data_IF_382946324195
#
_entry.id   IF_382946324195
#
_cell.length_a   1.000
_cell.length_b   1.000
_cell.length_c   1.000
_cell.angle_alpha   90.00
_cell.angle_beta   90.00
_cell.angle_gamma   90.00
#
_symmetry.space_group_name_H-M   'P 1'
#
loop_
_entity.id
_entity.type
_entity.pdbx_description
1 polymer ?
#
# COMPACT_ATOMS: atom_id res chain seq x y z
N UNK A 1 12.07 49.68 -29.06
CA UNK A 1 12.02 48.03 -29.37
C UNK A 1 12.84 47.22 -28.42
N UNK A 2 12.42 46.72 -27.35
CA UNK A 2 13.16 45.77 -26.32
C UNK A 2 11.91 44.96 -25.86
N UNK A 3 11.50 43.68 -26.33
CA UNK A 3 11.29 42.46 -25.79
C UNK A 3 12.23 41.70 -24.73
N UNK A 4 11.77 41.78 -23.47
CA UNK A 4 12.26 41.37 -22.54
C UNK A 4 12.06 39.81 -22.47
N UNK A 5 11.70 38.92 -23.46
CA UNK A 5 11.45 37.09 -23.36
C UNK A 5 11.96 36.32 -21.89
N UNK A 6 10.95 36.63 -20.74
CA UNK A 6 11.28 36.01 -19.53
C UNK A 6 11.01 34.51 -19.92
N UNK A 7 11.71 33.89 -20.07
CA UNK A 7 11.97 32.44 -19.92
C UNK A 7 11.29 31.96 -18.47
N UNK A 8 10.23 31.34 -18.54
CA UNK A 8 9.76 30.63 -16.80
C UNK A 8 10.45 28.96 -17.25
N UNK A 9 11.01 28.34 -16.48
CA UNK A 9 11.42 27.11 -16.61
C UNK A 9 10.32 27.06 -15.60
N UNK A 10 9.55 25.87 -16.62
CA UNK A 10 8.38 24.86 -16.16
C UNK A 10 8.75 23.87 -14.61
N UNK A 11 9.02 24.15 -13.57
CA UNK A 11 9.22 22.72 -12.84
C UNK A 11 8.90 21.86 -13.43
N UNK A 12 9.16 20.85 -13.45
CA UNK A 12 8.51 19.38 -14.02
C UNK A 12 8.75 18.85 -12.20
N UNK A 13 7.16 18.65 -11.79
CA UNK A 13 7.13 18.17 -10.16
C UNK A 13 7.01 16.39 -10.81
N UNK A 14 7.87 16.22 -10.83
CA UNK A 14 7.85 14.41 -10.88
C UNK A 14 7.49 14.52 -9.75
N UNK A 15 6.42 13.05 -9.69
CA UNK A 15 5.37 13.05 -8.50
C UNK A 15 6.35 11.35 -8.12
N UNK A 16 7.75 12.06 -7.19
CA UNK A 16 8.31 10.19 -6.87
C UNK A 16 7.29 9.56 -6.32
N UNK A 17 6.84 8.33 -7.00
CA UNK A 17 6.38 7.09 -6.02
C UNK A 17 6.78 7.22 -4.59
N UNK A 18 5.90 7.69 -3.57
CA UNK A 18 6.37 7.65 -2.28
C UNK A 18 6.41 5.90 -1.47
N UNK A 19 7.18 5.40 -2.30
CA UNK A 19 6.85 3.76 -1.69
C UNK A 19 7.59 4.46 0.54
N UNK A 20 6.23 4.23 1.40
CA UNK A 20 6.81 5.16 2.33
C UNK A 20 6.24 4.17 3.77
N UNK A 21 7.36 4.17 4.87
CA UNK A 21 7.23 3.59 6.01
C UNK A 21 6.56 4.78 6.84
N UNK A 22 5.28 3.96 7.07
CA UNK A 22 5.06 5.04 8.41
C UNK A 22 5.62 5.47 9.28
N UNK A 23 5.05 6.79 9.35
CA UNK A 23 6.09 7.39 10.83
C UNK A 23 5.23 7.04 11.89
N UNK A 24 5.68 7.79 13.54
CA UNK A 24 5.08 7.26 14.64
C UNK A 24 3.53 7.53 15.25
N UNK A 25 3.31 8.66 13.98
CA UNK A 25 1.91 9.23 14.06
C UNK A 25 1.28 8.70 13.22
N UNK A 26 1.58 8.06 12.42
CA UNK A 26 0.60 7.14 11.42
C UNK A 26 0.00 5.81 11.81
N UNK A 27 1.18 5.30 12.61
CA UNK A 27 0.72 3.69 12.62
C UNK A 27 1.52 3.26 13.80
N UNK A 28 0.83 2.44 14.40
CA UNK A 28 1.65 1.33 15.44
C UNK A 28 2.96 1.05 15.16
N UNK A 29 3.81 0.60 15.86
CA UNK A 29 4.78 -0.41 15.28
C UNK A 29 4.16 -1.83 15.47
N UNK A 30 5.10 -3.06 13.90
CA UNK A 30 4.48 -4.29 14.23
C UNK A 30 4.75 -4.86 15.97
N UNK A 31 6.05 -4.38 15.89
CA UNK A 31 6.36 -5.21 17.62
C UNK A 31 6.88 -6.53 17.46
N UNK A 32 6.14 -7.31 18.19
CA UNK A 32 6.05 -8.84 18.74
C UNK A 32 5.03 -9.26 17.49
N UNK A 33 4.28 -8.28 16.74
CA UNK A 33 3.04 -9.36 15.46
C UNK A 33 3.67 -9.23 14.18
N UNK A 34 5.10 -8.67 14.18
CA UNK A 34 5.19 -8.59 12.26
C UNK A 34 5.68 -10.02 12.24
N UNK A 35 5.84 -11.23 13.02
CA UNK A 35 5.69 -12.45 12.23
C UNK A 35 4.15 -12.94 11.70
N UNK A 36 3.00 -12.52 12.63
CA UNK A 36 1.60 -12.65 12.64
C UNK A 36 1.34 -12.21 11.49
N UNK A 37 1.63 -10.78 11.26
CA UNK A 37 0.99 -9.93 10.49
C UNK A 37 1.72 -10.69 8.74
N UNK A 38 2.84 -11.10 8.84
CA UNK A 38 3.45 -12.14 7.70
C UNK A 38 3.06 -13.33 7.21
N UNK A 39 2.08 -14.05 8.30
CA UNK A 39 1.61 -15.01 7.71
C UNK A 39 0.50 -15.15 7.31
N UNK A 40 -0.57 -13.86 7.54
CA UNK A 40 -1.78 -13.78 6.94
C UNK A 40 -1.89 -12.94 5.61
N UNK A 41 -0.44 -12.47 5.21
CA UNK A 41 -0.53 -12.12 3.64
C UNK A 41 -0.79 -13.09 2.51
N UNK A 42 -0.48 -14.42 3.03
CA UNK A 42 -0.58 -15.44 1.87
C UNK A 42 -2.29 -15.88 1.71
N UNK A 43 -3.08 -15.19 3.03
CA UNK A 43 -4.77 -15.80 2.66
C UNK A 43 -4.93 -14.19 2.48
N UNK A 44 -4.60 -12.73 2.58
CA UNK A 44 -5.04 -11.64 2.04
C UNK A 44 -5.00 -11.98 1.08
N UNK A 45 -3.58 -11.77 0.34
CA UNK A 45 -3.39 -12.03 -0.99
C UNK A 45 -4.23 -13.29 -2.19
N UNK A 46 -5.15 -13.90 -1.43
CA UNK A 46 -5.43 -15.31 -2.90
C UNK A 46 -6.43 -14.73 -3.32
N UNK A 47 -6.58 -14.91 -4.54
CA UNK A 47 -7.39 -14.93 -5.36
C UNK A 47 -9.38 -14.63 -4.75
N UNK A 48 -9.72 -13.54 -5.52
CA UNK A 48 -11.09 -13.01 -4.57
C UNK A 48 -11.07 -12.50 -3.41
N UNK A 49 -9.75 -12.24 -2.52
CA UNK A 49 -9.69 -11.44 -1.99
C UNK A 49 -8.68 -10.27 -2.11
N UNK A 50 -7.66 -9.62 -1.79
CA UNK A 50 -7.26 -8.65 -2.22
C UNK A 50 -6.72 -8.63 -3.83
N UNK A 51 -6.01 -10.24 -4.55
CA UNK A 51 -5.79 -10.31 -5.35
C UNK A 51 -6.88 -10.65 -6.51
N UNK A 52 -6.69 -10.61 -7.95
CA UNK A 52 -7.67 -10.46 -9.08
C UNK A 52 -8.42 -9.62 -9.76
N UNK A 53 -9.25 -9.44 -10.06
CA UNK A 53 -9.38 -8.31 -11.13
C UNK A 53 -10.12 -6.93 -10.44
N UNK A 54 -9.55 -5.88 -11.09
CA UNK A 54 -10.14 -4.76 -10.07
C UNK A 54 -10.47 -3.59 -11.83
N UNK A 55 -11.93 -2.83 -11.33
CA UNK A 55 -12.19 -1.93 -12.18
C UNK A 55 -11.35 -0.53 -11.67
N UNK A 56 -11.21 0.35 -12.73
CA UNK A 56 -10.37 2.00 -12.02
C UNK A 56 -11.01 2.36 -11.00
N UNK A 57 -10.41 2.67 -10.16
CA UNK A 57 -10.41 3.27 -8.64
C UNK A 57 -10.74 2.45 -7.91
N UNK A 58 -11.04 0.85 -7.75
CA UNK A 58 -11.97 -0.12 -7.07
C UNK A 58 -10.45 0.02 -6.15
N UNK A 59 -10.81 -0.07 -4.89
CA UNK A 59 -10.16 -1.14 -3.47
C UNK A 59 -10.72 -2.00 -3.20
N UNK A 60 -10.02 -2.78 -2.59
CA UNK A 60 -10.17 -3.77 -1.88
C UNK A 60 -9.18 -3.81 -0.45
N UNK A 61 -9.73 -4.16 0.84
CA UNK A 61 -9.34 -4.16 2.00
C UNK A 61 -9.81 -5.73 2.70
N UNK A 62 -8.82 -6.30 3.29
CA UNK A 62 -8.90 -7.53 4.31
C UNK A 62 -8.39 -6.60 5.59
N UNK A 63 -8.58 -7.61 6.94
CA UNK A 63 -8.32 -7.31 7.90
C UNK A 63 -8.12 -8.62 9.04
N UNK A 64 -7.40 -8.51 9.43
CA UNK A 64 -7.24 -10.17 10.45
C UNK A 64 -6.49 -9.56 11.81
N UNK A 65 -7.30 -9.80 12.48
CA UNK A 65 -6.68 -9.83 14.38
C UNK A 65 -6.16 -10.55 14.21
N UNK A 66 -4.50 -10.08 14.64
CA UNK A 66 -3.07 -10.86 15.42
C UNK A 66 -3.23 -10.76 16.67
N UNK A 67 -3.86 -10.04 17.36
CA UNK A 67 -3.73 -10.00 19.36
C UNK A 67 -5.47 -9.51 19.76
N UNK A 68 -5.40 -9.49 20.76
CA UNK A 68 -6.76 -9.11 21.97
C UNK A 68 -7.12 -8.31 21.30
N UNK A 69 -6.25 -7.10 20.99
CA UNK A 69 -6.11 -5.52 20.52
C UNK A 69 -5.80 -4.89 19.87
N UNK A 70 -5.14 -5.70 18.74
CA UNK A 70 -4.47 -5.71 17.13
C UNK A 70 -5.33 -6.29 16.38
N UNK A 71 -5.18 -5.69 14.92
CA UNK A 71 -5.72 -5.99 14.00
C UNK A 71 -4.66 -5.29 12.69
N UNK A 72 -4.52 -6.68 11.62
CA UNK A 72 -3.31 -5.70 10.41
C UNK A 72 -4.61 -5.20 9.28
N UNK A 73 -4.44 -4.22 8.91
CA UNK A 73 -5.28 -3.92 7.77
C UNK A 73 -4.46 -3.65 6.35
N UNK A 74 -5.02 -4.78 5.47
CA UNK A 74 -4.33 -4.39 4.14
C UNK A 74 -5.12 -4.13 3.22
N UNK A 75 -4.46 -3.22 2.39
CA UNK A 75 -5.23 -2.61 1.57
C UNK A 75 -4.65 -2.84 0.00
N UNK A 76 -5.50 -2.82 -1.19
CA UNK A 76 -5.01 -2.70 -2.55
C UNK A 76 -6.22 -1.98 -4.03
N UNK A 77 -5.37 -1.21 -4.00
CA UNK A 77 -6.07 -0.37 -4.88
C UNK A 77 -5.47 0.17 -6.43
N UNK A 78 -6.66 -0.11 -7.28
CA UNK A 78 -6.26 0.05 -8.73
C UNK A 78 -6.33 1.77 -9.07
N UNK A 79 -4.90 2.33 -9.13
CA UNK A 79 -5.45 3.51 -9.55
C UNK A 79 -5.39 4.09 -10.95
N UNK A 80 -4.57 3.22 -12.08
CA UNK A 80 -4.80 3.52 -13.46
C UNK A 80 -6.25 3.02 -14.19
N UNK A 81 -6.31 3.53 -15.52
CA UNK A 81 -7.09 3.63 -16.33
C UNK A 81 -8.05 2.38 -16.32
N UNK A 82 -9.06 1.95 -17.36
CA UNK A 82 -9.86 0.93 -16.99
C UNK A 82 -9.61 -0.23 -16.22
N UNK A 83 -9.80 -1.83 -16.55
CA UNK A 83 -9.50 -2.80 -15.68
C UNK A 83 -8.43 -3.68 -16.20
N UNK A 84 -8.01 -3.79 -14.73
CA UNK A 84 -6.97 -4.64 -14.62
C UNK A 84 -6.82 -5.79 -13.28
N UNK A 85 -6.34 -7.21 -13.87
CA UNK A 85 -5.89 -8.32 -12.85
C UNK A 85 -4.71 -7.75 -11.91
N UNK A 86 -4.71 -7.78 -10.56
CA UNK A 86 -3.65 -8.07 -9.81
C UNK A 86 -3.21 -9.40 -9.96
N UNK A 87 -1.74 -9.79 -9.52
CA UNK A 87 -1.73 -11.29 -9.52
C UNK A 87 -1.76 -11.69 -8.60
N UNK A 88 -1.53 -12.73 -7.51
CA UNK A 88 -1.12 -13.41 -6.33
C UNK A 88 -0.31 -13.07 -5.91
N UNK A 89 0.69 -13.29 -6.42
CA UNK A 89 2.37 -13.06 -6.52
C UNK A 89 2.95 -11.77 -6.06
N UNK A 90 2.00 -10.87 -6.76
CA UNK A 90 2.97 -9.65 -7.36
C UNK A 90 2.40 -8.92 -5.91
N UNK A 91 0.42 -9.60 -5.47
CA UNK A 91 0.01 -8.66 -4.17
C UNK A 91 0.50 -9.52 -3.13
N UNK A 92 1.21 -10.69 -2.53
CA UNK A 92 2.13 -11.25 -2.07
C UNK A 92 3.19 -10.24 -1.62
N UNK A 93 4.19 -10.49 -2.81
CA UNK A 93 5.25 -9.65 -2.86
C UNK A 93 4.95 -8.41 -2.16
N UNK A 94 4.59 -7.52 -2.79
CA UNK A 94 4.02 -6.32 -2.08
C UNK A 94 3.93 -5.77 -1.10
N UNK A 95 3.06 -6.44 -0.46
CA UNK A 95 2.40 -6.47 0.68
C UNK A 95 4.01 -6.64 1.97
N UNK A 96 4.50 -8.37 1.57
CA UNK A 96 5.35 -8.85 2.30
C UNK A 96 6.16 -7.54 2.17
N UNK A 97 6.63 -7.08 1.29
CA UNK A 97 8.11 -6.16 1.46
C UNK A 97 7.46 -4.73 2.68
N UNK A 98 5.70 -4.41 2.53
CA UNK A 98 5.94 -3.21 3.29
C UNK A 98 5.85 -4.08 5.12
N UNK A 99 5.44 -5.20 5.53
CA UNK A 99 5.63 -5.58 6.32
C UNK A 99 7.27 -6.40 7.06
N UNK A 100 8.22 -6.58 6.13
CA UNK A 100 9.19 -6.97 6.20
C UNK A 100 10.18 -5.66 6.48
N UNK A 101 9.84 -4.93 5.87
CA UNK A 101 11.16 -3.39 5.68
C UNK A 101 10.94 -2.21 6.16
N UNK A 102 9.39 -2.18 6.87
CA UNK A 102 9.15 -1.24 7.15
C UNK A 102 8.17 -1.72 8.95
N UNK A 103 8.93 -1.26 10.13
CA UNK A 103 8.73 -1.29 11.46
C UNK A 103 7.13 -0.99 12.41
N UNK A 104 6.90 -0.30 11.22
CA UNK A 104 5.11 0.05 11.24
C UNK A 104 4.36 -0.13 10.02
N UNK A 105 4.54 -1.03 9.29
CA UNK A 105 4.00 -0.93 7.65
C UNK A 105 4.49 0.07 7.05
N UNK A 106 2.98 0.50 5.77
CA UNK A 106 3.62 1.63 5.35
C UNK A 106 2.49 1.86 4.37
N UNK A 107 2.47 2.21 2.70
CA UNK A 107 2.37 2.71 1.50
C UNK A 107 3.14 2.42 0.30
N UNK A 108 2.71 1.87 -0.56
CA UNK A 108 3.63 1.95 -2.15
C UNK A 108 2.68 1.98 -2.67
N UNK A 109 3.16 2.64 -3.83
CA UNK A 109 2.25 3.10 -5.42
C UNK A 109 3.03 2.56 -6.29
N UNK A 110 2.92 1.27 -7.18
CA UNK A 110 4.02 0.91 -8.23
C UNK A 110 3.20 0.58 -9.47
N UNK A 111 3.07 1.09 -10.81
CA UNK A 111 2.43 0.72 -12.02
C UNK A 111 0.83 1.15 -11.18
N UNK A 112 0.17 2.30 -10.72
CA UNK A 112 -0.81 2.61 -10.41
C UNK A 112 -1.07 1.00 -9.67
N UNK A 113 -0.61 0.54 -9.28
CA UNK A 113 -1.08 -0.42 -8.12
C UNK A 113 -0.88 0.15 -6.74
N UNK A 114 -1.88 0.34 -5.75
CA UNK A 114 -1.58 1.15 -4.60
C UNK A 114 -1.77 0.11 -3.70
N UNK A 115 -0.26 -0.29 -2.44
CA UNK A 115 -0.98 -1.17 -1.43
C UNK A 115 -0.49 -0.02 0.10
N UNK A 116 -1.06 -0.82 1.03
CA UNK A 116 -0.88 -0.50 2.14
C UNK A 116 -1.16 -1.79 3.05
N UNK A 117 0.15 -1.75 4.50
CA UNK A 117 0.15 -2.76 5.02
C UNK A 117 0.02 -1.62 6.35
N UNK A 118 -1.03 -1.74 7.61
CA UNK A 118 -1.12 -0.75 8.55
C UNK A 118 -1.57 -1.80 10.36
N UNK A 119 -0.78 -1.69 10.81
CA UNK A 119 -1.16 -2.13 12.39
C UNK A 119 -1.99 -1.29 13.16
N UNK A 120 -3.12 -1.42 13.43
CA UNK A 120 -4.22 -0.69 14.33
C UNK A 120 -4.89 -1.37 15.78
N UNK A 121 -4.96 -0.27 16.90
CA UNK A 121 -5.36 -0.61 17.83
C UNK A 121 -6.97 -1.10 17.50
N UNK A 122 -7.43 -2.42 18.41
CA UNK A 122 -9.05 -2.74 18.20
C UNK A 122 -8.84 -3.98 16.99
N UNK A 123 -10.38 -4.31 16.75
CA UNK A 123 -10.53 -5.76 16.22
C UNK A 123 -10.94 -5.42 14.67
N UNK A 124 -10.82 -6.10 13.94
CA UNK A 124 -11.72 -5.85 12.34
C UNK A 124 -13.40 -5.94 12.79
#
# INVERSE_FOLDING_TARGET
MHLTSILLPILSLLATAQAGCYKREQSIGWGVEKTAAANEIGLAASPGRLAGFFNNGQEKTECHKLAENKAVHFKVKWLGEGGLTLRDGDCYTRLRNLVKQCDKGGEDTISDWYFSADLRHGSC
#
